data_IF_759484968247
#
_entry.id   IF_759484968247
#
_cell.length_a   1.000
_cell.length_b   1.000
_cell.length_c   1.000
_cell.angle_alpha   90.00
_cell.angle_beta   90.00
_cell.angle_gamma   90.00
#
_symmetry.space_group_name_H-M   'P 1'
#
loop_
_entity.id
_entity.type
_entity.pdbx_description
1 polymer ?
#
# COMPACT_ATOMS: atom_id res chain seq x y z
N UNK A 1 7.00 5.75 -23.04
CA UNK A 1 7.33 5.44 -23.99
C UNK A 1 8.92 5.01 -23.77
N UNK A 2 9.29 6.32 -23.24
CA UNK A 2 10.83 6.17 -23.60
C UNK A 2 11.40 5.18 -22.28
N UNK A 3 10.89 4.54 -21.25
CA UNK A 3 11.58 3.28 -20.58
C UNK A 3 10.89 2.16 -21.64
N UNK A 4 10.13 2.24 -22.45
CA UNK A 4 10.46 0.38 -22.85
C UNK A 4 11.05 0.69 -24.19
N UNK A 5 11.25 1.82 -24.80
CA UNK A 5 12.67 1.87 -26.01
C UNK A 5 14.18 1.88 -25.34
N UNK A 6 13.90 2.25 -24.16
CA UNK A 6 15.34 1.51 -23.59
C UNK A 6 15.83 0.23 -23.10
N UNK A 7 14.60 -0.48 -22.69
CA UNK A 7 14.71 -1.97 -22.58
C UNK A 7 14.78 -2.52 -23.33
N UNK A 8 14.09 -2.02 -24.73
CA UNK A 8 13.90 -2.81 -26.26
C UNK A 8 15.45 -2.52 -26.40
N UNK A 9 16.08 -1.44 -26.22
CA UNK A 9 17.66 -1.24 -26.85
C UNK A 9 18.64 -1.85 -26.38
N UNK A 10 17.84 -2.16 -24.53
CA UNK A 10 18.84 -3.09 -24.07
C UNK A 10 19.32 -4.54 -24.06
N UNK A 11 18.37 -4.97 -24.79
CA UNK A 11 18.11 -6.56 -25.20
C UNK A 11 18.29 -6.64 -27.02
N UNK A 12 19.13 -5.16 -27.45
CA UNK A 12 19.39 -5.21 -29.16
C UNK A 12 18.05 -5.58 -29.68
N UNK A 13 16.96 -5.54 -29.89
CA UNK A 13 15.59 -5.42 -30.47
C UNK A 13 15.44 -4.19 -31.34
N UNK A 14 15.59 -3.14 -30.86
CA UNK A 14 16.21 -1.93 -31.24
C UNK A 14 17.56 -1.38 -31.41
N UNK A 15 17.61 -0.66 -32.61
CA UNK A 15 18.84 -0.32 -32.55
C UNK A 15 19.08 1.49 -32.00
N UNK A 16 20.26 1.69 -31.68
CA UNK A 16 20.54 2.70 -30.88
C UNK A 16 19.95 3.91 -31.36
N UNK A 17 19.14 4.82 -31.45
CA UNK A 17 18.75 5.77 -32.40
C UNK A 17 17.31 5.69 -33.45
N UNK A 18 16.87 4.55 -33.48
CA UNK A 18 16.24 3.83 -33.94
C UNK A 18 14.58 4.17 -33.24
N UNK A 19 13.30 3.92 -33.98
CA UNK A 19 11.93 4.04 -32.58
C UNK A 19 11.45 2.79 -33.37
N UNK A 20 11.35 1.99 -32.19
CA UNK A 20 10.19 0.94 -32.07
C UNK A 20 9.38 0.65 -32.74
N UNK A 21 8.62 -0.08 -33.51
CA UNK A 21 7.34 -0.13 -34.12
C UNK A 21 6.10 -0.03 -32.70
N UNK A 22 4.89 0.30 -33.55
CA UNK A 22 3.78 0.60 -32.34
C UNK A 22 2.97 -0.88 -31.65
N UNK A 23 3.69 -1.88 -32.38
CA UNK A 23 3.33 -3.26 -31.80
C UNK A 23 4.29 -3.52 -30.87
N UNK A 24 5.44 -3.14 -30.88
CA UNK A 24 5.91 -3.39 -29.78
C UNK A 24 6.29 -2.53 -28.31
N UNK A 25 6.11 -1.13 -28.50
CA UNK A 25 5.70 -0.42 -27.70
C UNK A 25 4.63 -0.73 -26.82
N UNK A 26 3.42 -1.28 -27.90
CA UNK A 26 2.11 -1.85 -26.94
C UNK A 26 2.79 -3.29 -26.10
N UNK A 27 3.29 -3.88 -26.52
CA UNK A 27 3.52 -4.93 -26.10
C UNK A 27 4.41 -4.83 -24.75
N UNK A 28 5.56 -3.54 -24.95
CA UNK A 28 6.14 -3.31 -23.85
C UNK A 28 5.44 -2.71 -22.63
N UNK A 29 4.73 -2.01 -22.85
CA UNK A 29 3.50 -1.73 -22.36
C UNK A 29 2.82 -2.60 -21.55
N UNK A 30 1.94 -3.33 -22.14
CA UNK A 30 1.15 -4.73 -21.03
C UNK A 30 2.15 -5.33 -20.15
N UNK A 31 3.21 -5.72 -20.59
CA UNK A 31 4.55 -6.42 -19.93
C UNK A 31 5.08 -5.59 -18.71
N UNK A 32 5.14 -3.82 -19.16
CA UNK A 32 5.70 -3.40 -17.84
C UNK A 32 4.58 -3.48 -16.69
N UNK A 33 3.39 -3.26 -17.16
CA UNK A 33 2.40 -2.83 -15.91
C UNK A 33 1.94 -4.38 -15.31
N UNK A 34 2.06 -5.24 -16.16
CA UNK A 34 2.28 -7.00 -15.59
C UNK A 34 3.42 -6.90 -14.67
N UNK A 35 4.35 -6.67 -14.70
CA UNK A 35 5.30 -6.19 -14.10
C UNK A 35 5.24 -5.30 -12.52
N UNK A 36 4.91 -4.29 -12.74
CA UNK A 36 4.40 -3.34 -11.88
C UNK A 36 3.36 -4.03 -11.16
N UNK A 37 2.54 -4.60 -11.69
CA UNK A 37 1.46 -5.40 -10.98
C UNK A 37 2.06 -6.68 -10.10
N UNK A 38 3.11 -7.74 -10.64
CA UNK A 38 4.16 -8.37 -9.67
C UNK A 38 4.63 -7.66 -8.58
N UNK A 39 4.96 -6.58 -8.60
CA UNK A 39 5.79 -6.00 -7.86
C UNK A 39 5.15 -5.12 -7.00
N UNK A 40 4.02 -4.69 -7.08
CA UNK A 40 2.84 -4.23 -5.89
C UNK A 40 2.81 -5.79 -4.98
N UNK A 41 2.81 -6.89 -4.82
CA UNK A 41 2.33 -7.80 -4.40
C UNK A 41 3.96 -8.69 -3.68
N UNK A 42 4.49 -7.90 -4.26
CA UNK A 42 6.32 -8.46 -3.54
C UNK A 42 6.29 -7.47 -2.49
N UNK A 43 5.78 -6.43 -2.50
CA UNK A 43 5.50 -4.63 -1.75
C UNK A 43 6.65 -4.21 -2.13
N UNK A 44 7.43 -4.32 -3.22
CA UNK A 44 8.58 -3.41 -3.40
C UNK A 44 8.25 -1.99 -4.20
N UNK A 45 7.16 -2.10 -4.83
CA UNK A 45 6.91 -0.14 -4.84
C UNK A 45 7.07 0.62 -3.88
N UNK A 46 7.17 1.96 -4.06
CA UNK A 46 7.50 3.14 -3.30
C UNK A 46 6.18 3.45 -3.47
N UNK A 47 5.55 2.79 -2.31
CA UNK A 47 4.11 3.50 -2.08
C UNK A 47 3.97 5.01 -1.42
N UNK A 48 3.23 6.08 -2.25
CA UNK A 48 3.24 7.25 -1.43
C UNK A 48 2.21 7.04 -0.68
N UNK A 49 2.33 7.41 0.75
CA UNK A 49 1.63 7.56 1.56
C UNK A 49 0.30 8.59 1.94
N UNK A 50 -1.20 8.22 1.07
CA UNK A 50 -2.07 9.31 0.48
C UNK A 50 -3.05 8.92 1.67
N UNK A 51 -3.53 10.36 2.64
CA UNK A 51 -3.84 10.83 3.16
C UNK A 51 -5.96 11.15 2.90
N UNK A 52 -6.70 10.29 2.95
CA UNK A 52 -8.23 10.41 2.82
C UNK A 52 -8.88 10.78 3.63
N UNK A 53 -10.07 11.68 3.61
CA UNK A 53 -11.00 11.98 4.11
C UNK A 53 -12.11 11.47 3.68
N UNK A 54 -13.42 10.98 4.69
CA UNK A 54 -14.41 11.01 4.39
C UNK A 54 -15.49 11.73 5.98
N UNK A 55 -16.68 11.90 5.48
CA UNK A 55 -17.64 12.41 6.66
C UNK A 55 -18.34 10.87 7.49
N UNK A 56 -18.20 10.60 8.81
CA UNK A 56 -19.05 9.55 9.89
C UNK A 56 -20.69 9.90 8.94
N UNK A 57 -21.28 8.97 9.00
CA UNK A 57 -22.88 9.15 9.10
C UNK A 57 -23.13 8.04 10.37
N UNK A 58 -23.80 9.11 11.48
CA UNK A 58 -24.37 8.37 12.80
C UNK A 58 -25.25 7.49 11.81
N UNK A 59 -24.71 6.45 13.56
CA UNK A 59 -24.96 5.26 13.14
C UNK A 59 -24.81 4.09 12.35
N UNK A 60 -24.09 4.43 11.48
CA UNK A 60 -23.53 4.06 10.63
C UNK A 60 -21.97 2.52 10.99
N UNK A 61 -21.86 1.64 10.96
CA UNK A 61 -21.11 0.94 11.34
C UNK A 61 -20.32 0.60 10.15
N UNK A 62 -20.61 0.13 9.01
CA UNK A 62 -19.82 -0.48 7.61
C UNK A 62 -19.84 0.54 6.88
N UNK A 63 -18.45 0.97 6.03
CA UNK A 63 -18.85 1.33 4.61
C UNK A 63 -17.55 0.62 3.78
N UNK A 64 -18.19 0.72 2.62
CA UNK A 64 -17.56 0.01 1.19
C UNK A 64 -16.14 0.59 1.13
N UNK A 65 -14.84 0.51 0.65
CA UNK A 65 -13.16 0.95 0.33
C UNK A 65 -13.32 0.13 -1.37
N UNK A 66 -13.25 1.21 -2.21
CA UNK A 66 -12.71 0.97 -3.31
C UNK A 66 -12.87 1.71 -4.00
N UNK A 67 -12.55 1.51 -5.38
CA UNK A 67 -12.70 2.79 -5.89
C UNK A 67 -14.16 2.87 -7.13
N UNK A 68 -14.52 4.19 -6.34
CA UNK A 68 -16.09 4.56 -6.81
C UNK A 68 -16.92 3.46 -5.43
N UNK A 69 -16.51 3.60 -4.84
CA UNK A 69 -17.11 2.80 -3.30
C UNK A 69 -16.94 4.20 -2.06
N UNK A 70 -17.44 3.95 -1.41
CA UNK A 70 -18.10 5.15 -0.24
C UNK A 70 -16.51 5.59 0.07
N UNK A 71 -15.79 5.11 0.33
CA UNK A 71 -14.14 5.30 0.52
C UNK A 71 -13.74 5.21 -0.61
N UNK A 72 -13.51 5.87 -1.38
CA UNK A 72 -12.96 6.01 -2.69
C UNK A 72 -11.53 6.19 -2.98
N UNK A 73 -11.24 5.38 -2.54
CA UNK A 73 -9.28 4.71 -2.76
C UNK A 73 -9.05 3.61 -3.39
N UNK A 74 -8.01 3.25 -3.98
CA UNK A 74 -8.08 2.19 -4.67
C UNK A 74 -8.03 0.66 -2.79
N UNK A 75 -8.90 -0.34 -3.48
CA UNK A 75 -8.94 -1.22 -2.22
C UNK A 75 -7.18 -1.45 -1.83
N UNK A 76 -7.02 -1.66 -0.81
CA UNK A 76 -5.92 -2.22 0.41
C UNK A 76 -5.94 -3.20 -0.16
N UNK A 77 -4.82 -3.95 -0.02
CA UNK A 77 -4.60 -5.90 -0.26
C UNK A 77 -4.95 -6.39 1.45
N UNK A 78 -4.57 -5.47 2.16
CA UNK A 78 -4.48 -6.08 3.55
C UNK A 78 -4.67 -4.96 4.80
N UNK A 79 -5.02 -5.49 5.81
CA UNK A 79 -5.27 -4.50 6.59
C UNK A 79 -4.36 -3.92 7.69
N UNK A 80 -3.01 -4.63 7.23
CA UNK A 80 -2.23 -3.32 7.92
C UNK A 80 -1.33 -2.26 7.09
N UNK A 81 -2.22 -2.12 5.41
CA UNK A 81 -1.85 -1.34 4.65
C UNK A 81 -2.16 0.20 4.53
N UNK A 82 -3.41 0.07 6.17
CA UNK A 82 -4.18 1.18 6.08
C UNK A 82 -4.24 1.27 7.39
N UNK A 83 -4.11 2.95 7.96
CA UNK A 83 -4.06 3.20 9.34
C UNK A 83 -5.55 4.21 9.51
N UNK A 84 -6.54 4.12 10.27
CA UNK A 84 -7.26 4.37 10.56
C UNK A 84 -7.49 5.81 11.37
N UNK A 85 -8.43 6.90 11.25
CA UNK A 85 -8.18 7.86 12.30
C UNK A 85 -9.49 7.86 12.31
N UNK A 86 -10.07 9.30 13.03
CA UNK A 86 -11.05 10.07 13.32
C UNK A 86 -10.83 11.47 14.05
N UNK A 87 -11.51 12.38 13.13
CA UNK A 87 -11.38 13.56 13.70
C UNK A 87 -12.64 14.26 14.06
N UNK A 88 -12.83 15.03 15.39
CA UNK A 88 -14.27 15.87 15.27
C UNK A 88 -14.47 17.32 14.87
N UNK A 89 -14.76 17.31 13.63
CA UNK A 89 -15.40 18.71 12.65
C UNK A 89 -15.74 20.02 14.13
N UNK A 90 -15.91 19.56 15.10
CA UNK A 90 -16.45 20.54 15.76
C UNK A 90 -15.72 21.88 16.28
N UNK A 91 -14.64 20.74 16.64
CA UNK A 91 -13.42 21.60 17.21
C UNK A 91 -12.59 23.04 16.12
N UNK A 92 -12.05 23.54 16.76
CA UNK A 92 -11.25 24.51 15.73
C UNK A 92 -9.97 24.20 15.42
N UNK A 93 -9.47 22.84 16.37
CA UNK A 93 -8.10 22.38 15.52
C UNK A 93 -8.19 21.22 15.98
N UNK A 94 -9.56 19.94 15.10
CA UNK A 94 -9.86 18.94 15.26
C UNK A 94 -8.02 17.84 15.48
N UNK A 95 -8.12 17.13 16.59
CA UNK A 95 -6.88 16.10 17.01
C UNK A 95 -7.64 14.73 15.82
N UNK A 96 -6.26 13.95 15.65
CA UNK A 96 -6.69 13.14 14.71
C UNK A 96 -6.18 11.57 16.07
N UNK A 97 -7.70 11.20 15.88
CA UNK A 97 -7.74 10.24 17.14
C UNK A 97 -6.91 8.51 16.86
N UNK A 98 -6.31 7.94 16.76
CA UNK A 98 -6.10 6.75 16.57
C UNK A 98 -6.79 6.02 17.10
N UNK A 99 -7.06 4.95 16.01
CA UNK A 99 -8.14 3.76 15.84
C UNK A 99 -7.07 2.35 16.10
N UNK A 100 -7.50 1.37 17.00
CA UNK A 100 -7.03 -0.02 17.17
C UNK A 100 -7.41 -0.66 15.97
N UNK A 101 -6.61 -1.17 15.34
CA UNK A 101 -7.03 -2.14 13.81
C UNK A 101 -7.20 -3.56 14.37
N UNK A 102 -8.41 -4.18 14.33
CA UNK A 102 -8.38 -5.70 14.92
C UNK A 102 -8.38 -6.40 13.74
N UNK A 103 -8.01 -7.80 14.14
CA UNK A 103 -7.68 -8.83 13.33
C UNK A 103 -8.88 -9.45 13.58
N UNK A 104 -8.90 -10.61 12.56
CA UNK A 104 -10.38 -11.45 11.85
C UNK A 104 -10.83 -12.26 13.78
N UNK A 105 -9.60 -12.76 14.18
CA UNK A 105 -9.76 -13.35 15.56
C UNK A 105 -10.35 -12.26 16.86
N UNK A 106 -9.70 -10.98 16.28
CA UNK A 106 -9.98 -10.22 17.93
C UNK A 106 -11.68 -9.70 17.55
N UNK A 107 -12.03 -9.31 16.09
CA UNK A 107 -13.64 -8.98 15.29
C UNK A 107 -14.15 -10.02 15.69
N UNK A 108 -13.93 -11.34 15.40
CA UNK A 108 -14.88 -12.65 16.07
C UNK A 108 -14.70 -13.30 17.36
N UNK A 109 -13.89 -12.63 18.45
CA UNK A 109 -14.08 -12.10 19.70
C UNK A 109 -14.67 -11.28 20.56
N UNK A 110 -15.72 -10.27 19.66
CA UNK A 110 -16.13 -9.18 20.08
C UNK A 110 -17.30 -9.52 20.46
N UNK A 111 -18.27 -9.14 21.46
CA UNK A 111 -19.35 -10.47 21.56
C UNK A 111 -20.92 -9.17 21.13
N UNK A 112 -20.60 -7.79 21.48
CA UNK A 112 -21.57 -6.73 20.69
C UNK A 112 -21.07 -6.54 19.56
N UNK A 113 -21.30 -6.46 18.97
CA UNK A 113 -20.75 -6.07 17.67
C UNK A 113 -21.41 -4.38 17.38
N UNK A 114 -22.76 -3.97 17.37
CA UNK A 114 -23.39 -3.10 17.55
C UNK A 114 -23.32 -1.92 18.47
N UNK A 115 -23.08 -2.31 19.31
CA UNK A 115 -22.16 -1.28 20.41
C UNK A 115 -21.81 0.21 20.28
N UNK A 116 -22.99 1.02 20.22
CA UNK A 116 -22.48 2.17 20.12
C UNK A 116 -22.11 3.81 20.99
N UNK A 117 -21.21 4.32 21.00
CA UNK A 117 -20.24 5.02 21.00
C UNK A 117 -20.61 6.84 20.68
N UNK A 118 -20.11 7.38 21.36
CA UNK A 118 -19.52 9.12 20.75
C UNK A 118 -18.63 8.59 19.68
N UNK A 119 -17.18 8.34 19.92
CA UNK A 119 -16.44 8.00 19.22
C UNK A 119 -16.28 6.22 19.07
N UNK A 120 -16.03 6.14 18.13
CA UNK A 120 -14.97 4.72 17.59
C UNK A 120 -13.64 4.42 18.06
N UNK A 121 -13.52 3.24 18.81
CA UNK A 121 -12.35 2.74 19.34
C UNK A 121 -11.16 1.79 18.51
N UNK A 122 -12.05 0.91 17.91
CA UNK A 122 -10.88 0.16 16.99
C UNK A 122 -12.48 0.02 15.82
N UNK A 123 -11.47 -0.36 14.75
CA UNK A 123 -12.02 -1.03 12.85
C UNK A 123 -11.61 -2.42 13.06
N UNK A 124 -12.28 -2.67 11.81
CA UNK A 124 -12.01 -4.09 11.46
C UNK A 124 -11.95 -4.03 9.87
N UNK A 125 -10.87 -4.38 9.34
CA UNK A 125 -10.55 -4.05 7.38
C UNK A 125 -11.34 -5.58 7.25
N UNK A 126 -11.91 -5.98 6.00
CA UNK A 126 -12.52 -6.91 5.55
C UNK A 126 -11.26 -6.81 3.85
N UNK A 127 -10.78 -7.11 3.14
CA UNK A 127 -10.84 -7.17 1.99
C UNK A 127 -11.65 -8.52 1.16
N UNK A 128 -12.60 -8.17 1.30
CA UNK A 128 -13.57 -9.47 -0.05
C UNK A 128 -13.26 -8.89 -1.34
N UNK A 129 -13.45 -9.92 -1.63
CA UNK A 129 -13.41 -10.42 -3.14
C UNK A 129 -14.60 -10.87 -3.80
N UNK A 130 -15.81 -10.21 -3.97
CA UNK A 130 -17.20 -10.15 -4.40
C UNK A 130 -16.99 -9.90 -5.53
N UNK A 131 -18.13 -10.05 -6.12
CA UNK A 131 -18.33 -9.46 -7.54
C UNK A 131 -18.87 -7.98 -7.44
N UNK A 132 -18.41 -7.39 -6.62
CA UNK A 132 -18.61 -5.53 -6.31
C UNK A 132 -16.92 -5.31 -6.66
N UNK A 133 -16.19 -5.80 -5.80
CA UNK A 133 -14.45 -5.67 -5.92
C UNK A 133 -14.16 -4.68 -4.70
N UNK A 134 -14.98 -4.59 -3.96
CA UNK A 134 -15.07 -3.68 -2.54
C UNK A 134 -14.71 -4.42 -1.31
N UNK A 135 -13.52 -3.62 -0.79
CA UNK A 135 -13.39 -3.98 0.80
C UNK A 135 -14.17 -3.65 1.51
N UNK A 136 -14.25 -4.11 2.75
CA UNK A 136 -15.43 -3.23 4.10
C UNK A 136 -14.86 -2.90 5.44
N UNK A 137 -14.92 -2.21 5.64
CA UNK A 137 -14.34 -1.14 6.68
C UNK A 137 -15.16 -0.86 7.94
N UNK A 138 -15.29 -1.66 9.07
CA UNK A 138 -16.92 -1.91 10.02
C UNK A 138 -16.12 -0.62 11.12
N UNK A 139 -16.37 -0.01 11.83
CA UNK A 139 -16.11 0.48 12.97
C UNK A 139 -16.84 0.40 14.30
N UNK A 140 -15.83 -0.55 14.95
CA UNK A 140 -16.12 -0.99 16.70
C UNK A 140 -16.18 0.28 17.62
N UNK A 141 -16.38 1.32 18.69
CA UNK A 141 -18.12 0.87 18.60
C UNK A 141 -18.83 1.65 17.54
N UNK A 142 -19.24 1.67 16.98
CA UNK A 142 -20.50 2.50 16.34
C UNK A 142 -20.57 4.07 16.57
N UNK A 143 -20.20 5.08 15.87
CA UNK A 143 -20.28 6.20 16.34
C UNK A 143 -21.92 6.58 15.91
N UNK A 144 -21.99 7.34 17.15
CA UNK A 144 -23.59 8.06 17.04
C UNK A 144 -23.21 9.82 16.99
N UNK A 145 -22.12 10.54 16.72
CA UNK A 145 -22.14 11.63 16.07
C UNK A 145 -22.19 12.24 14.79
N UNK A 146 -22.61 12.99 14.51
CA UNK A 146 -22.81 13.34 13.08
C UNK A 146 -21.84 14.49 12.81
N UNK A 147 -20.86 14.82 13.42
CA UNK A 147 -19.55 15.54 13.27
C UNK A 147 -18.42 14.67 13.15
N UNK A 148 -18.17 13.59 12.94
CA UNK A 148 -17.17 13.11 13.02
C UNK A 148 -16.61 12.74 11.52
N UNK A 149 -15.24 12.80 11.10
CA UNK A 149 -14.60 12.31 10.00
C UNK A 149 -13.88 11.32 10.01
N UNK A 150 -13.95 10.20 9.27
CA UNK A 150 -12.91 8.92 8.81
C UNK A 150 -11.77 9.77 8.37
N UNK A 151 -9.98 9.63 8.77
CA UNK A 151 -9.25 9.72 8.20
C UNK A 151 -8.51 8.42 7.72
N UNK A 152 -8.17 7.64 6.52
CA UNK A 152 -7.65 6.99 6.28
C UNK A 152 -6.33 7.55 6.01
N UNK A 153 -4.92 6.81 6.25
CA UNK A 153 -3.68 6.73 5.17
C UNK A 153 -3.52 5.55 4.98
N UNK A 154 -3.14 5.55 3.52
CA UNK A 154 -3.23 4.39 3.03
C UNK A 154 -2.10 4.31 2.04
N UNK A 155 -1.66 3.35 1.78
CA UNK A 155 -0.85 3.26 0.82
C UNK A 155 -1.35 3.21 -0.85
N UNK A 156 -0.84 4.26 -1.74
CA UNK A 156 -1.14 4.42 -2.99
C UNK A 156 -0.58 3.23 -3.52
N UNK A 157 -1.33 2.40 -4.22
CA UNK A 157 -0.50 1.30 -5.34
C UNK A 157 0.19 2.46 -6.65
N UNK A 158 1.19 2.17 -7.30
CA UNK A 158 1.20 2.67 -8.45
C UNK A 158 -0.14 2.11 -9.15
N UNK A 159 -0.61 2.90 -10.06
CA UNK A 159 -1.65 2.80 -11.09
C UNK A 159 -1.26 2.17 -12.31
N UNK A 160 -1.90 1.42 -12.67
CA UNK A 160 -1.24 0.85 -14.51
C UNK A 160 -1.12 2.31 -15.44
N UNK A 161 0.21 2.10 -16.00
CA UNK A 161 0.65 3.02 -16.94
C UNK A 161 0.18 2.95 -17.78
N UNK A 162 -0.30 4.46 -18.51
CA UNK A 162 -0.66 4.83 -19.72
C UNK A 162 0.47 5.14 -20.68
N UNK A 163 0.49 5.16 -22.08
CA UNK A 163 1.97 5.24 -22.96
C UNK A 163 2.36 6.70 -22.63
N UNK A 164 2.28 7.68 -22.19
CA UNK A 164 2.57 8.80 -22.43
C UNK A 164 2.60 9.68 -21.09
N UNK A 165 2.45 8.47 -19.75
CA UNK A 165 1.83 8.95 -18.48
C UNK A 165 4.03 9.45 -17.97
N UNK A 166 3.93 10.41 -17.30
CA UNK A 166 4.75 10.93 -17.04
C UNK A 166 5.03 10.25 -15.51
N UNK A 167 6.27 9.52 -15.31
CA UNK A 167 6.64 8.73 -13.65
C UNK A 167 7.68 9.33 -13.37
N UNK A 168 7.13 9.64 -12.18
CA UNK A 168 8.34 10.53 -11.13
C UNK A 168 8.64 9.53 -9.68
N UNK A 169 9.71 9.01 -10.35
CA UNK A 169 10.03 7.97 -9.39
C UNK A 169 11.47 8.69 -8.91
N UNK A 170 11.84 7.74 -7.28
CA UNK A 170 12.92 8.46 -6.71
C UNK A 170 14.01 7.69 -7.81
N UNK A 171 15.62 8.24 -7.58
CA UNK A 171 16.55 7.91 -8.05
C UNK A 171 16.63 6.32 -7.92
N UNK A 172 17.42 5.78 -9.06
CA UNK A 172 17.92 4.40 -8.87
C UNK A 172 16.17 3.54 -9.71
N UNK A 173 15.38 3.76 -9.59
CA UNK A 173 13.95 3.22 -9.91
C UNK A 173 13.92 3.02 -11.48
N UNK A 174 14.15 4.15 -12.36
CA UNK A 174 14.19 4.20 -13.33
C UNK A 174 14.96 2.86 -14.46
N UNK A 175 16.22 2.75 -13.91
CA UNK A 175 17.20 1.30 -13.80
C UNK A 175 16.67 0.18 -13.43
N UNK A 176 15.97 0.44 -12.27
CA UNK A 176 15.24 -1.31 -12.00
C UNK A 176 14.45 -1.51 -13.11
N UNK A 177 13.72 -0.72 -13.08
CA UNK A 177 12.55 -1.58 -13.87
C UNK A 177 12.97 -1.37 -15.69
N UNK A 178 13.98 -0.39 -16.03
CA UNK A 178 14.30 -0.67 -17.47
C UNK A 178 14.94 -2.17 -17.39
N UNK A 179 15.81 -2.56 -16.87
CA UNK A 179 16.77 -3.64 -16.39
C UNK A 179 15.78 -4.71 -16.18
N UNK A 180 15.10 -4.89 -15.57
CA UNK A 180 13.86 -6.03 -15.48
C UNK A 180 12.84 -5.68 -16.57
N UNK A 181 12.26 -4.91 -17.09
CA UNK A 181 11.56 -5.02 -18.31
C UNK A 181 12.11 -5.77 -19.09
N UNK A 182 13.55 -5.20 -19.53
CA UNK A 182 14.62 -5.95 -20.92
C UNK A 182 14.34 -7.44 -20.34
N UNK A 183 14.37 -7.83 -18.82
CA UNK A 183 14.39 -9.50 -18.53
C UNK A 183 12.92 -10.02 -19.25
N UNK A 184 11.87 -9.31 -18.75
CA UNK A 184 10.48 -9.72 -19.00
C UNK A 184 10.07 -9.86 -20.52
N UNK A 185 10.55 -8.98 -21.38
CA UNK A 185 10.55 -8.86 -22.72
C UNK A 185 11.83 -9.71 -23.37
N UNK A 186 12.47 -10.35 -23.10
CA UNK A 186 13.39 -11.30 -23.73
C UNK A 186 12.51 -12.55 -24.10
N UNK A 187 11.66 -13.68 -23.58
CA UNK A 187 11.33 -14.40 -24.21
C UNK A 187 10.45 -13.99 -25.24
N UNK A 188 9.58 -12.98 -25.23
CA UNK A 188 8.63 -12.46 -26.41
C UNK A 188 9.42 -12.66 -27.91
N UNK A 189 11.03 -12.30 -27.98
CA UNK A 189 11.77 -11.88 -29.34
C UNK A 189 12.25 -13.01 -29.00
N UNK A 190 12.14 -14.05 -28.51
CA UNK A 190 12.92 -15.10 -28.65
C UNK A 190 14.42 -15.21 -28.12
N UNK A 191 14.96 -13.86 -27.41
CA UNK A 191 16.74 -13.87 -26.60
C UNK A 191 16.52 -13.99 -25.66
N UNK A 192 17.92 -14.90 -25.29
CA UNK A 192 18.31 -14.66 -23.46
C UNK A 192 19.28 -13.46 -23.79
N UNK A 193 18.68 -13.21 -22.26
CA UNK A 193 19.62 -11.77 -21.86
C UNK A 193 21.17 -12.42 -21.61
N UNK A 194 21.68 -11.16 -21.93
CA UNK A 194 22.73 -11.40 -21.62
C UNK A 194 23.28 -11.66 -19.90
N UNK A 195 24.35 -12.35 -19.08
CA UNK A 195 24.49 -12.76 -18.05
C UNK A 195 24.58 -11.57 -17.28
N UNK A 196 25.52 -10.26 -17.71
CA UNK A 196 25.40 -8.92 -17.29
C UNK A 196 24.38 -8.45 -17.04
N UNK A 197 23.08 -8.41 -18.29
CA UNK A 197 21.74 -8.02 -17.77
C UNK A 197 21.04 -8.81 -16.89
N UNK A 198 21.18 -9.66 -16.77
CA UNK A 198 20.81 -10.61 -15.71
C UNK A 198 20.95 -10.37 -13.70
N UNK A 199 22.24 -9.99 -14.19
CA UNK A 199 23.12 -9.73 -12.88
C UNK A 199 22.73 -8.11 -12.21
N UNK A 200 22.32 -7.49 -13.01
CA UNK A 200 22.14 -6.19 -12.86
C UNK A 200 20.87 -6.00 -13.18
N UNK A 201 19.91 -6.59 -13.01
CA UNK A 201 18.19 -6.66 -13.04
C UNK A 201 17.65 -6.93 -11.24
N UNK A 202 18.81 -8.03 -11.56
CA UNK A 202 18.95 -8.57 -9.65
C UNK A 202 19.69 -7.98 -9.00
N UNK A 203 20.33 -7.33 -8.79
CA UNK A 203 20.95 -6.47 -8.50
C UNK A 203 19.90 -4.74 -8.32
N UNK A 204 19.52 -4.54 -9.05
CA UNK A 204 19.07 -3.00 -9.28
C UNK A 204 17.75 -3.99 -8.76
N UNK A 205 16.68 -5.09 -8.59
CA UNK A 205 15.77 -5.23 -7.71
C UNK A 205 15.58 -5.50 -6.11
N UNK A 206 16.85 -6.20 -5.76
CA UNK A 206 17.19 -5.82 -4.42
C UNK A 206 17.72 -5.09 -3.68
N UNK A 207 18.82 -4.03 -4.83
CA UNK A 207 18.61 -2.46 -3.79
C UNK A 207 17.55 -2.20 -3.73
N UNK A 208 16.64 -1.95 -4.61
CA UNK A 208 14.95 -1.50 -4.68
C UNK A 208 14.42 -2.28 -3.04
N UNK A 209 14.54 -3.08 -3.07
CA UNK A 209 13.57 -4.25 -2.02
C UNK A 209 14.22 -3.87 -1.09
N UNK A 210 15.52 -3.44 -0.50
CA UNK A 210 16.18 -2.66 0.28
C UNK A 210 15.71 -1.49 1.28
N UNK A 211 15.84 -0.84 -0.05
CA UNK A 211 15.28 0.55 0.35
C UNK A 211 13.89 0.52 0.64
N UNK A 212 12.92 -0.33 0.32
CA UNK A 212 11.57 -0.43 0.68
C UNK A 212 11.36 -1.04 1.80
N UNK A 213 12.35 -1.77 2.25
CA UNK A 213 12.32 -2.49 3.77
C UNK A 213 12.29 -1.76 4.91
N UNK A 214 10.97 -1.72 5.96
CA UNK A 214 10.71 -1.32 6.79
C UNK A 214 11.47 -1.38 7.98
N UNK A 215 12.24 -0.31 8.51
CA UNK A 215 12.59 -1.06 10.26
C UNK A 215 11.82 -1.60 11.22
N UNK A 216 11.24 -2.48 11.11
CA UNK A 216 10.30 -2.98 12.14
C UNK A 216 10.88 -2.49 13.66
N UNK A 217 9.80 -1.79 14.00
CA UNK A 217 10.01 -0.79 15.59
C UNK A 217 10.09 -2.12 16.52
N UNK A 218 11.05 -2.77 16.80
CA UNK A 218 10.89 -3.72 18.24
C UNK A 218 10.32 -3.13 19.25
N UNK A 219 9.19 -3.11 19.70
CA UNK A 219 8.33 -3.21 21.01
C UNK A 219 8.75 -4.08 21.24
N UNK A 220 9.36 -3.81 22.58
CA UNK A 220 9.57 -4.86 23.82
C UNK A 220 8.25 -5.38 24.47
N UNK A 221 7.40 -6.08 24.77
CA UNK A 221 6.43 -6.41 25.27
C UNK A 221 6.66 -6.24 26.38
N UNK A 222 5.19 -5.26 27.08
CA UNK A 222 5.07 -4.74 28.30
C UNK A 222 5.46 -5.53 29.69
N UNK A 223 5.34 -6.60 29.58
CA UNK A 223 6.06 -7.63 30.72
C UNK A 223 7.36 -8.12 30.73
N UNK A 224 8.05 -7.78 29.50
CA UNK A 224 9.82 -7.60 29.84
C UNK A 224 9.66 -5.87 30.32
N UNK A 225 9.24 -4.91 29.74
CA UNK A 225 9.84 -3.54 30.65
C UNK A 225 9.25 -3.62 31.72
N UNK A 226 8.36 -4.04 32.20
CA UNK A 226 8.16 -3.68 33.98
C UNK A 226 7.30 -2.59 33.80
N UNK A 227 6.68 -1.95 32.71
CA UNK A 227 6.62 -0.50 32.94
C UNK A 227 5.35 -0.34 34.07
N UNK A 228 4.75 -1.35 34.84
CA UNK A 228 3.66 -1.50 35.84
C UNK A 228 4.47 -0.88 37.36
N UNK A 229 5.67 -0.71 37.12
CA UNK A 229 6.08 -0.03 38.39
C UNK A 229 7.20 1.11 37.95
N UNK A 230 7.01 2.26 37.73
CA UNK A 230 8.08 3.26 37.36
C UNK A 230 9.14 3.50 38.53
N UNK A 231 9.20 2.98 39.53
CA UNK A 231 10.04 2.92 40.63
C UNK A 231 10.39 1.89 41.62
N UNK A 232 11.71 1.02 40.97
CA UNK A 232 11.89 -0.35 42.13
C UNK A 232 12.37 1.23 43.44
N UNK A 233 11.95 0.80 44.74
CA UNK A 233 12.32 1.09 46.31
C UNK A 233 13.10 0.23 47.22
N UNK A 234 14.06 0.29 46.92
CA UNK A 234 15.02 -0.78 47.47
C UNK A 234 14.88 -0.95 49.18
N UNK A 235 13.84 0.07 49.94
CA UNK A 235 13.61 -0.23 51.11
C UNK A 235 11.97 -0.65 51.33
N UNK A 236 11.36 -0.87 50.29
CA UNK A 236 9.88 -1.08 50.31
C UNK A 236 9.74 -2.56 49.51
N UNK A 237 10.66 -2.64 48.53
CA UNK A 237 10.56 -3.45 47.35
C UNK A 237 9.60 -3.92 46.56
N UNK A 238 8.86 -5.29 45.70
CA UNK A 238 7.93 -5.23 44.96
C UNK A 238 7.03 -4.60 45.34
#
# INVERSE_FOLDING_TARGET
ADLITAALQRLLVVERGATPSADDINIGLQRLNDMIESWQNERLTTYIQSRYTWTLTSNKASYTVGSGAEINIPRPLLPQDITVKVRDTSQTLPPELNLNNLTDDAWAAVPIKNLTSVYPTAYYYSPTYDTTGYGTLTFWLVPTSATLQGVIYYRSPISTLALYDDIYLPPGYLRALRDNLAMELAPDYSLQPSPVLMQTAIEAKSNFKRMNERLADMQCDAAVTNQSKPFYNIFVGP
#
